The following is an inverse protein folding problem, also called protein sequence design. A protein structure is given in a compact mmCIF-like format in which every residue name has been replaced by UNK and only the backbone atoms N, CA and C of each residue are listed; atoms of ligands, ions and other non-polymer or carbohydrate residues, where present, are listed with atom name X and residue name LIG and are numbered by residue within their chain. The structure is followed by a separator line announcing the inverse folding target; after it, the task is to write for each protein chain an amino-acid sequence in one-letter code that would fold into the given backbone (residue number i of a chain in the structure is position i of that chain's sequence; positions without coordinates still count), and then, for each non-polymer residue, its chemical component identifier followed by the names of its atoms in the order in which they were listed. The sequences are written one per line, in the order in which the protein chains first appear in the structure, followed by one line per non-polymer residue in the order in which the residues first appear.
data_IF_001810662622
#
_entry.id   IF_001810662622
#
_cell.length_a   1.000
_cell.length_b   1.000
_cell.length_c   1.000
_cell.angle_alpha   90.00
_cell.angle_beta   90.00
_cell.angle_gamma   90.00
#
_symmetry.space_group_name_H-M   'P 1'
#
loop_
_entity.id
_entity.type
_entity.pdbx_description
1 polymer ?
#
# COMPACT_ATOMS: atom_id res chain seq x y z
N UNK A 1 -19.02 87.31 30.00
CA UNK A 1 -19.49 86.34 31.08
C UNK A 1 -19.59 85.31 29.91
N UNK A 2 -18.63 84.27 29.62
CA UNK A 2 -19.16 82.72 29.50
C UNK A 2 -18.42 81.84 30.37
N UNK A 3 -19.14 81.12 30.90
CA UNK A 3 -18.96 79.86 31.49
C UNK A 3 -18.37 79.00 30.90
N UNK A 4 -17.37 78.28 30.72
CA UNK A 4 -16.80 77.32 29.90
C UNK A 4 -16.85 75.55 31.14
N UNK A 5 -17.96 74.94 30.27
CA UNK A 5 -18.25 73.56 30.88
C UNK A 5 -17.08 73.23 30.32
N UNK A 6 -15.80 72.45 31.54
CA UNK A 6 -15.22 71.88 30.75
C UNK A 6 -15.92 70.03 31.15
N UNK A 7 -15.92 69.48 29.93
CA UNK A 7 -16.46 68.04 29.78
C UNK A 7 -14.95 67.45 30.02
N UNK A 8 -15.03 66.66 31.47
CA UNK A 8 -13.78 65.74 31.52
C UNK A 8 -13.84 64.21 30.89
N UNK A 9 -13.40 63.65 29.82
CA UNK A 9 -13.54 62.74 29.11
C UNK A 9 -13.90 61.62 29.88
N UNK A 10 -14.17 60.42 29.82
CA UNK A 10 -14.56 59.27 30.23
C UNK A 10 -12.70 58.89 30.52
N UNK A 11 -12.21 58.92 29.58
CA UNK A 11 -10.92 58.36 29.69
C UNK A 11 -10.43 58.90 31.25
N UNK A 12 -10.01 60.43 31.82
CA UNK A 12 -9.96 60.61 32.88
C UNK A 12 -10.43 59.91 34.08
N UNK A 13 -11.25 58.97 34.20
CA UNK A 13 -12.01 58.39 35.25
C UNK A 13 -11.54 57.16 35.38
N UNK A 14 -10.74 56.70 34.51
CA UNK A 14 -10.00 55.26 34.01
C UNK A 14 -8.68 55.29 35.10
N UNK A 15 -8.06 56.35 35.56
CA UNK A 15 -7.26 56.87 36.56
C UNK A 15 -7.26 56.72 37.69
N UNK A 16 -8.25 56.41 38.60
CA UNK A 16 -8.49 56.64 39.86
C UNK A 16 -8.47 55.21 40.50
N UNK A 17 -8.46 54.13 39.53
CA UNK A 17 -8.86 52.71 39.45
C UNK A 17 -7.09 52.16 40.36
N UNK A 18 -7.18 52.27 41.90
CA UNK A 18 -6.21 51.46 42.81
C UNK A 18 -5.66 50.64 42.55
N UNK A 19 -4.12 50.53 42.32
CA UNK A 19 -3.15 49.76 41.50
C UNK A 19 -3.14 48.02 41.64
N UNK A 20 -3.95 48.14 43.24
CA UNK A 20 -4.35 46.64 43.43
C UNK A 20 -5.68 46.22 42.70
N UNK A 21 -6.98 47.13 42.82
CA UNK A 21 -8.11 46.44 41.86
C UNK A 21 -7.76 46.22 40.54
N UNK A 22 -6.83 47.44 39.89
CA UNK A 22 -6.46 47.03 38.70
C UNK A 22 -6.11 46.36 38.39
N UNK A 23 -4.77 45.49 39.17
CA UNK A 23 -4.14 43.85 39.28
C UNK A 23 -5.49 43.33 39.13
N UNK A 24 -6.22 42.94 39.93
CA UNK A 24 -7.13 42.06 40.35
C UNK A 24 -8.42 42.25 39.14
N UNK A 25 -8.62 43.37 38.27
CA UNK A 25 -9.48 42.88 37.23
C UNK A 25 -8.49 42.30 36.00
N UNK A 26 -7.33 42.45 35.89
CA UNK A 26 -5.89 42.43 34.86
C UNK A 26 -5.96 40.51 34.77
N UNK A 27 -6.01 40.11 36.28
CA UNK A 27 -5.69 38.52 36.71
C UNK A 27 -7.37 38.05 36.49
N UNK A 28 -8.44 38.59 36.91
CA UNK A 28 -10.05 37.99 36.63
C UNK A 28 -9.99 37.40 34.70
N UNK A 29 -9.71 38.99 34.29
CA UNK A 29 -9.70 38.99 32.57
C UNK A 29 -8.74 37.97 32.03
N UNK A 30 -7.53 37.37 32.54
CA UNK A 30 -6.75 36.72 32.29
C UNK A 30 -7.45 35.10 32.47
N UNK A 31 -7.98 35.26 33.58
CA UNK A 31 -8.57 33.80 34.01
C UNK A 31 -10.11 33.65 33.22
N UNK A 32 -10.59 34.62 32.84
CA UNK A 32 -11.88 34.48 32.27
C UNK A 32 -11.43 34.25 30.54
N UNK A 33 -10.28 35.18 29.90
CA UNK A 33 -9.60 34.13 28.28
C UNK A 33 -8.78 32.89 28.83
N UNK A 34 -8.10 33.03 29.90
CA UNK A 34 -8.54 31.32 29.91
C UNK A 34 -9.16 30.21 29.33
N UNK A 35 -10.48 30.21 30.14
CA UNK A 35 -11.81 29.45 30.79
C UNK A 35 -12.38 29.87 29.10
N UNK A 36 -12.44 30.96 28.66
CA UNK A 36 -13.21 31.27 26.90
C UNK A 36 -12.27 30.44 26.31
N UNK A 37 -10.44 30.49 26.07
CA UNK A 37 -10.08 29.73 24.86
C UNK A 37 -10.31 28.20 25.20
N UNK A 38 -10.06 27.55 26.67
CA UNK A 38 -10.25 26.50 27.04
C UNK A 38 -11.83 25.94 26.28
N UNK A 39 -12.53 26.91 26.81
CA UNK A 39 -14.19 26.33 26.17
C UNK A 39 -14.35 26.44 24.07
N UNK A 40 -13.82 27.44 24.03
CA UNK A 40 -13.50 27.67 22.50
C UNK A 40 -12.38 26.92 21.33
N UNK A 41 -11.37 26.74 22.33
CA UNK A 41 -10.04 25.55 21.65
C UNK A 41 -10.79 24.26 21.37
N UNK A 42 -11.26 23.46 20.42
CA UNK A 42 -12.01 22.57 20.15
C UNK A 42 -10.88 21.37 21.11
N UNK A 43 -11.58 20.58 21.84
CA UNK A 43 -10.99 19.81 22.49
C UNK A 43 -10.25 18.69 21.05
N UNK A 44 -8.73 18.86 21.51
CA UNK A 44 -7.89 18.24 20.26
C UNK A 44 -8.31 17.25 19.90
N UNK A 45 -8.54 16.54 18.46
CA UNK A 45 -9.34 15.37 18.58
C UNK A 45 -8.18 14.00 18.36
N UNK A 46 -8.42 14.07 19.65
CA UNK A 46 -7.94 13.01 19.92
C UNK A 46 -8.31 11.61 19.67
N UNK A 47 -9.12 10.88 19.49
CA UNK A 47 -10.11 9.80 18.60
C UNK A 47 -11.21 10.09 19.12
N UNK A 48 -11.70 9.91 17.52
CA UNK A 48 -13.18 9.27 17.61
C UNK A 48 -13.72 8.45 18.64
N UNK A 49 -13.38 7.18 18.98
CA UNK A 49 -13.47 6.54 19.84
C UNK A 49 -13.67 6.26 21.17
N UNK A 50 -14.55 5.74 22.02
CA UNK A 50 -14.22 5.83 23.65
C UNK A 50 -12.37 5.48 24.14
N UNK A 51 -12.56 6.12 25.27
CA UNK A 51 -10.97 5.80 25.71
C UNK A 51 -11.48 3.87 26.16
N UNK A 52 -12.56 3.54 26.28
CA UNK A 52 -12.75 1.92 26.72
C UNK A 52 -12.30 1.24 25.57
N UNK A 53 -11.88 1.53 24.31
CA UNK A 53 -11.61 0.65 22.93
C UNK A 53 -10.24 0.83 22.90
N UNK A 54 -9.41 1.22 23.98
CA UNK A 54 -7.67 1.45 23.86
C UNK A 54 -7.17 0.02 24.97
N UNK A 55 -8.39 -0.40 25.59
CA UNK A 55 -8.06 -1.36 26.20
C UNK A 55 -7.44 -2.79 25.64
N UNK A 56 -8.06 -2.77 24.23
CA UNK A 56 -7.78 -3.80 23.25
C UNK A 56 -6.95 -3.54 22.52
N UNK A 57 -6.27 -4.55 21.71
CA UNK A 57 -5.57 -4.36 20.44
C UNK A 57 -5.95 -3.72 19.62
N UNK A 58 -6.45 -3.19 19.32
CA UNK A 58 -6.98 -2.43 18.07
C UNK A 58 -6.64 -1.58 17.84
N UNK A 59 -5.97 -1.82 16.11
CA UNK A 59 -5.97 -0.31 15.49
C UNK A 59 -6.39 0.25 14.38
N UNK A 60 -6.79 1.84 14.76
CA UNK A 60 -7.58 2.62 14.23
C UNK A 60 -6.41 3.44 13.50
N UNK A 61 -7.58 3.13 11.73
CA UNK A 61 -6.55 3.62 10.70
C UNK A 61 -7.69 4.64 10.34
N UNK A 62 -7.55 5.50 9.34
CA UNK A 62 -8.30 6.31 8.30
C UNK A 62 -7.99 5.93 6.94
N UNK A 63 -9.45 5.40 6.11
CA UNK A 63 -9.28 5.07 5.22
C UNK A 63 -9.65 6.37 4.11
N UNK A 64 -9.41 6.61 2.79
CA UNK A 64 -9.78 7.48 1.86
C UNK A 64 -11.18 7.22 1.96
N UNK A 65 -11.72 8.41 0.88
CA UNK A 65 -13.09 8.28 0.90
C UNK A 65 -13.26 7.89 0.07
N UNK A 66 -12.92 6.73 -0.99
CA UNK A 66 -13.21 5.76 -2.13
C UNK A 66 -12.71 4.90 -1.88
N UNK A 67 -13.50 3.39 -2.52
CA UNK A 67 -12.96 2.34 -2.67
C UNK A 67 -11.61 2.31 -3.40
N UNK A 68 -10.70 1.49 -3.40
CA UNK A 68 -9.75 0.32 -4.36
C UNK A 68 -10.31 0.66 -5.78
N UNK A 69 -9.37 0.68 -6.33
CA UNK A 69 -10.00 0.58 -8.05
C UNK A 69 -9.41 -0.95 -8.00
N UNK A 70 -8.28 -1.55 -7.57
CA UNK A 70 -8.32 -2.92 -7.67
C UNK A 70 -7.43 -3.05 -6.45
N UNK A 71 -7.63 -4.16 -6.19
CA UNK A 71 -6.45 -4.93 -4.89
C UNK A 71 -5.60 -5.95 -5.53
N UNK A 72 -4.95 -6.41 -7.23
CA UNK A 72 -4.36 -7.16 -8.07
C UNK A 72 -2.78 -5.79 -7.92
N UNK A 73 -2.19 -6.63 -7.39
CA UNK A 73 -0.95 -5.68 -7.37
C UNK A 73 0.09 -5.32 -8.22
N UNK A 74 -0.09 -6.19 -9.51
CA UNK A 74 0.45 -6.06 -10.89
C UNK A 74 -0.29 -4.49 -11.66
N UNK A 75 -1.37 -4.15 -10.92
CA UNK A 75 -2.48 -2.99 -11.07
C UNK A 75 -1.98 -2.14 -10.61
N UNK A 76 -2.21 -2.57 -9.35
CA UNK A 76 -2.27 -1.24 -8.30
C UNK A 76 -1.09 -0.40 -7.94
N UNK A 77 -1.38 0.84 -8.00
CA UNK A 77 0.03 2.18 -7.89
C UNK A 77 -0.37 3.43 -7.47
N UNK A 78 -1.76 3.32 -6.86
CA UNK A 78 -2.21 5.00 -6.01
C UNK A 78 -2.21 4.27 -4.34
N UNK A 79 -1.74 5.25 -3.81
CA UNK A 79 -1.57 5.71 -2.29
C UNK A 79 -2.84 4.94 -1.59
N UNK A 80 -3.98 5.38 -2.18
CA UNK A 80 -5.40 4.46 -1.71
C UNK A 80 -5.34 3.06 -1.94
N UNK A 81 -4.42 2.67 -2.95
CA UNK A 81 -5.08 1.06 -3.18
C UNK A 81 -3.18 0.40 -2.60
N UNK A 82 -2.28 0.94 -2.24
CA UNK A 82 -1.33 0.31 -1.66
C UNK A 82 -1.35 -0.10 0.04
N UNK A 83 -2.24 0.49 0.64
CA UNK A 83 -2.80 0.39 2.17
C UNK A 83 -3.08 -1.24 2.15
N UNK A 84 -3.83 -1.43 1.33
CA UNK A 84 -4.70 -2.79 1.62
C UNK A 84 -3.66 -3.38 0.57
N UNK A 85 -3.16 -4.03 -0.80
CA UNK A 85 -2.05 -4.53 -0.94
C UNK A 85 -0.72 -4.73 -0.05
N UNK A 86 -0.05 -3.88 0.52
CA UNK A 86 0.77 -4.06 1.77
C UNK A 86 0.30 -4.77 2.93
N UNK A 87 -1.10 -4.64 3.01
CA UNK A 87 -1.74 -5.52 4.25
C UNK A 87 -1.99 -6.66 3.71
N UNK A 88 -2.12 -7.19 2.23
CA UNK A 88 -2.56 -8.69 1.69
C UNK A 88 -1.33 -9.51 1.37
N UNK A 89 -0.04 -9.00 0.86
CA UNK A 89 0.67 -9.39 -0.12
C UNK A 89 2.05 -8.67 0.44
N UNK A 90 3.01 -10.16 0.64
CA UNK A 90 4.03 -9.99 1.58
C UNK A 90 5.50 -10.03 0.27
N UNK A 91 5.95 -8.85 0.28
CA UNK A 91 6.98 -8.93 -1.06
C UNK A 91 8.20 -9.62 -0.94
N UNK A 92 9.12 -10.01 -1.67
CA UNK A 92 10.41 -10.59 -1.38
C UNK A 92 11.35 -9.99 -0.17
N UNK A 93 10.94 -8.83 -0.50
CA UNK A 93 12.43 -7.77 0.43
C UNK A 93 11.19 -6.77 1.30
N UNK A 94 11.62 -6.46 2.17
CA UNK A 94 11.38 -4.64 2.35
C UNK A 94 12.68 -3.59 3.28
N UNK A 95 12.34 -2.79 3.56
CA UNK A 95 13.25 -1.87 4.03
C UNK A 95 13.20 -1.85 5.64
N UNK A 96 13.97 -1.91 6.50
CA UNK A 96 13.99 -1.79 8.19
C UNK A 96 13.14 -0.92 8.10
N UNK A 97 11.83 -1.03 8.92
CA UNK A 97 11.28 0.41 9.19
C UNK A 97 11.72 1.77 10.30
N UNK A 98 12.68 1.60 11.15
CA UNK A 98 13.44 2.06 12.03
C UNK A 98 15.01 2.22 11.70
N UNK A 99 15.97 1.59 10.67
CA UNK A 99 16.99 1.31 10.23
C UNK A 99 17.31 2.77 9.33
N UNK A 100 18.07 3.44 9.49
CA UNK A 100 18.82 4.87 8.80
C UNK A 100 20.25 4.95 8.33
N UNK A 101 20.90 5.26 7.56
CA UNK A 101 20.13 4.84 5.67
C UNK A 101 19.27 3.44 6.30
N UNK A 102 18.52 3.63 4.68
CA UNK A 102 17.56 2.56 4.58
C UNK A 102 18.39 0.96 3.93
N UNK A 103 18.29 0.24 4.76
CA UNK A 103 18.43 -1.21 4.75
C UNK A 103 17.32 -2.23 4.60
N UNK A 104 17.93 -2.65 3.47
CA UNK A 104 16.78 -3.86 3.27
C UNK A 104 16.73 -4.89 3.84
N UNK A 105 15.72 -5.26 4.18
CA UNK A 105 15.30 -6.89 4.89
C UNK A 105 14.95 -7.88 3.84
N UNK A 106 14.74 -9.48 3.94
CA UNK A 106 14.33 -10.69 3.56
C UNK A 106 12.96 -10.23 4.33
N UNK A 107 11.86 -10.21 3.34
CA UNK A 107 10.66 -10.99 4.08
C UNK A 107 9.94 -12.54 3.87
N UNK A 108 10.03 -12.51 2.30
CA UNK A 108 9.53 -14.11 1.87
C UNK A 108 10.71 -14.79 1.37
N UNK A 109 12.20 -14.33 0.91
CA UNK A 109 13.50 -14.63 0.79
C UNK A 109 13.54 -15.43 1.87
N UNK A 110 14.64 -15.98 1.74
CA UNK A 110 15.75 -16.58 2.80
C UNK A 110 16.77 -15.55 3.18
N UNK A 111 17.38 -14.89 1.80
CA UNK A 111 18.33 -13.34 2.72
C UNK A 111 18.25 -12.57 0.73
N UNK A 112 18.61 -11.59 1.77
CA UNK A 112 19.21 -10.44 0.78
C UNK A 112 20.24 -11.02 -0.34
N UNK A 113 19.66 -11.43 -1.62
CA UNK A 113 20.69 -12.12 -2.78
C UNK A 113 21.46 -10.53 -3.52
N UNK A 114 22.88 -11.12 -3.21
CA UNK A 114 23.81 -10.72 -3.85
C UNK A 114 23.89 -10.64 -5.62
N UNK A 115 24.25 -9.54 -6.17
CA UNK A 115 24.07 -10.40 -7.46
C UNK A 115 25.35 -10.80 -8.01
N UNK A 116 25.36 -11.42 -8.94
CA UNK A 116 26.50 -12.35 -10.19
C UNK A 116 26.65 -11.28 -11.04
N UNK A 117 27.83 -10.49 -11.22
CA UNK A 117 27.79 -9.72 -12.71
C UNK A 117 28.71 -10.36 -13.58
N UNK A 118 28.42 -9.99 -14.98
CA UNK A 118 28.40 -10.48 -16.06
C UNK A 118 29.16 -9.58 -17.32
N UNK A 119 29.99 -9.56 -17.96
CA UNK A 119 30.17 -8.74 -18.92
C UNK A 119 29.10 -8.78 -20.35
N UNK A 120 29.84 -8.08 -21.12
CA UNK A 120 29.00 -8.09 -22.60
C UNK A 120 28.69 -9.21 -23.17
N UNK A 121 30.39 -9.95 -23.12
CA UNK A 121 30.94 -11.45 -23.41
C UNK A 121 30.04 -12.64 -23.25
N UNK A 122 29.07 -12.10 -21.70
CA UNK A 122 28.54 -13.37 -20.66
C UNK A 122 29.36 -13.71 -19.62
N UNK A 123 30.75 -13.28 -19.62
CA UNK A 123 32.25 -13.70 -18.75
C UNK A 123 31.38 -13.46 -17.47
N UNK A 124 31.41 -13.84 -16.43
CA UNK A 124 31.62 -13.96 -14.94
C UNK A 124 32.59 -12.78 -14.57
N UNK A 125 32.23 -11.91 -13.83
CA UNK A 125 32.86 -11.02 -13.23
C UNK A 125 32.87 -11.20 -11.86
N UNK A 126 34.16 -10.42 -10.90
CA UNK A 126 34.00 -10.49 -9.62
C UNK A 126 33.34 -9.49 -8.91
N UNK A 127 32.86 -9.84 -7.74
CA UNK A 127 32.40 -9.04 -6.66
C UNK A 127 32.49 -7.58 -7.10
N UNK A 128 34.01 -7.18 -6.76
CA UNK A 128 34.63 -5.95 -6.61
C UNK A 128 34.68 -5.27 -8.30
N UNK A 129 34.08 -5.73 -9.50
CA UNK A 129 34.28 -5.45 -11.05
C UNK A 129 33.73 -3.87 -11.14
N UNK A 130 34.88 -3.39 -11.60
CA UNK A 130 34.06 -1.64 -12.25
C UNK A 130 33.09 -1.55 -13.10
N UNK A 131 32.00 -0.95 -12.13
CA UNK A 131 30.32 -0.67 -12.85
C UNK A 131 30.52 -0.73 -14.03
N UNK A 132 31.52 0.17 -14.98
CA UNK A 132 31.48 0.33 -16.50
C UNK A 132 31.84 -0.95 -17.18
N UNK A 133 32.22 -2.24 -16.78
CA UNK A 133 31.99 -3.64 -17.01
C UNK A 133 31.27 -4.72 -16.86
N UNK A 134 30.42 -4.09 -16.10
CA UNK A 134 29.20 -4.72 -15.47
C UNK A 134 28.01 -4.58 -16.89
N UNK A 135 27.72 -5.45 -17.37
CA UNK A 135 26.63 -5.61 -18.49
C UNK A 135 25.40 -6.22 -17.54
N UNK A 136 25.64 -7.17 -17.25
CA UNK A 136 24.42 -8.07 -16.60
C UNK A 136 24.62 -8.04 -15.31
N UNK A 137 23.60 -8.31 -14.42
CA UNK A 137 23.32 -8.62 -12.86
C UNK A 137 22.10 -9.94 -12.87
N UNK A 138 23.01 -10.66 -11.85
CA UNK A 138 21.98 -12.05 -11.85
C UNK A 138 21.66 -12.06 -10.73
N UNK A 139 20.31 -12.17 -10.39
CA UNK A 139 20.16 -12.76 -8.88
C UNK A 139 19.39 -13.88 -8.65
N UNK A 140 19.87 -14.63 -7.97
CA UNK A 140 19.32 -15.69 -7.37
C UNK A 140 18.72 -15.71 -6.12
N UNK A 141 17.07 -15.87 -6.00
CA UNK A 141 16.87 -15.15 -4.81
C UNK A 141 15.56 -16.86 -4.78
N UNK A 142 16.01 -16.88 -3.56
CA UNK A 142 15.02 -18.13 -2.73
C UNK A 142 14.43 -17.89 -2.03
N UNK A 143 13.09 -18.57 -2.17
CA UNK A 143 11.83 -18.25 -1.12
C UNK A 143 12.12 -19.29 -0.18
N UNK A 144 11.77 -18.33 1.44
CA UNK A 144 11.53 -19.21 2.27
C UNK A 144 10.59 -20.10 2.47
N UNK A 145 10.99 -21.31 2.93
CA UNK A 145 10.23 -22.83 3.47
C UNK A 145 9.10 -22.73 3.96
N UNK A 146 7.60 -23.31 3.50
CA UNK A 146 6.88 -23.15 5.21
C UNK A 146 5.80 -21.98 4.71
N UNK A 147 6.04 -21.14 4.17
CA UNK A 147 4.89 -20.02 3.92
C UNK A 147 3.39 -20.41 3.07
N UNK A 148 2.72 -19.96 3.63
CA UNK A 148 1.25 -20.55 3.38
C UNK A 148 0.29 -19.14 3.29
N UNK A 149 -0.04 -19.25 1.88
CA UNK A 149 -1.56 -18.94 1.10
C UNK A 149 -2.24 -18.31 2.79
N UNK A 150 -2.97 -17.55 2.92
CA UNK A 150 -4.32 -17.50 4.09
C UNK A 150 -5.17 -18.89 3.24
N UNK A 151 -6.57 -19.53 4.33
CA UNK A 151 -6.83 -20.19 3.61
C UNK A 151 -8.32 -19.47 2.49
N UNK A 152 -8.32 -20.00 1.38
CA UNK A 152 -9.59 -19.25 0.51
C UNK A 152 -10.11 -20.24 -0.36
N UNK A 153 -11.18 -19.90 -0.97
CA UNK A 153 -11.55 -21.49 -1.95
C UNK A 153 -11.20 -20.99 -3.05
N UNK A 154 -10.54 -20.24 -3.36
CA UNK A 154 -9.64 -20.25 -4.90
C UNK A 154 -8.33 -21.52 -4.89
N UNK A 155 -8.06 -22.06 -3.37
CA UNK A 155 -7.00 -22.90 -3.31
C UNK A 155 -8.30 -23.82 -2.74
N UNK A 156 -9.22 -24.22 -3.05
CA UNK A 156 -9.97 -25.61 -2.28
C UNK A 156 -10.39 -26.68 -3.62
N UNK A 157 -10.15 -27.73 -2.92
CA UNK A 157 -9.67 -28.98 -4.31
C UNK A 157 -10.98 -29.70 -3.94
N UNK A 158 -11.60 -30.77 -4.78
CA UNK A 158 -12.67 -31.71 -4.70
C UNK A 158 -11.39 -33.52 -4.38
N UNK A 159 -12.36 -34.00 -4.32
CA UNK A 159 -10.93 -35.64 -3.90
C UNK A 159 -10.49 -35.87 -5.00
N UNK A 160 -10.65 -35.24 -6.18
CA UNK A 160 -9.98 -35.87 -6.92
C UNK A 160 -8.76 -34.75 -7.25
N UNK A 161 -8.39 -34.13 -6.60
CA UNK A 161 -7.40 -32.93 -5.99
C UNK A 161 -7.48 -31.68 -7.56
N UNK A 162 -8.79 -31.33 -8.23
CA UNK A 162 -8.99 -30.52 -8.92
C UNK A 162 -9.68 -29.25 -8.54
N UNK A 163 -9.38 -28.06 -8.91
CA UNK A 163 -10.02 -26.77 -7.96
C UNK A 163 -11.35 -26.68 -8.52
N UNK A 164 -12.45 -26.68 -7.54
CA UNK A 164 -13.74 -27.20 -7.30
C UNK A 164 -14.41 -25.61 -7.61
N UNK A 165 -13.91 -24.23 -7.95
CA UNK A 165 -14.18 -23.06 -7.80
C UNK A 165 -12.95 -22.24 -9.18
N UNK A 166 -12.89 -22.47 -10.04
CA UNK A 166 -12.17 -22.09 -11.10
C UNK A 166 -12.99 -22.10 -12.25
N UNK A 167 -14.28 -23.02 -12.18
CA UNK A 167 -15.23 -22.86 -13.36
C UNK A 167 -16.79 -22.69 -12.24
N UNK A 168 -16.81 -21.53 -12.03
CA UNK A 168 -18.76 -21.51 -11.66
C UNK A 168 -19.84 -22.04 -12.68
N UNK A 169 -20.68 -23.01 -12.18
CA UNK A 169 -21.60 -22.75 -12.84
C UNK A 169 -22.19 -21.83 -12.69
N UNK A 170 -23.66 -20.92 -13.56
CA UNK A 170 -24.20 -19.98 -13.66
C UNK A 170 -25.14 -19.72 -12.95
N UNK A 171 -25.60 -20.93 -12.22
CA UNK A 171 -26.57 -20.74 -10.84
C UNK A 171 -25.55 -20.17 -9.34
N UNK A 172 -24.10 -20.77 -9.58
CA UNK A 172 -23.47 -20.55 -8.30
C UNK A 172 -23.43 -19.07 -8.46
N UNK A 173 -22.78 -19.07 -9.29
CA UNK A 173 -22.03 -17.74 -9.68
C UNK A 173 -23.24 -16.53 -9.81
N UNK A 174 -24.41 -16.63 -9.78
CA UNK A 174 -25.54 -15.51 -9.65
C UNK A 174 -25.84 -15.83 -7.84
N UNK A 175 -25.37 -16.05 -7.14
CA UNK A 175 -25.84 -16.56 -5.37
C UNK A 175 -24.33 -16.09 -4.98
N UNK A 176 -23.35 -16.12 -5.33
CA UNK A 176 -21.81 -15.33 -5.03
C UNK A 176 -22.32 -14.00 -4.77
N UNK A 177 -21.90 -13.47 -3.66
CA UNK A 177 -21.51 -11.89 -3.84
C UNK A 177 -19.71 -11.92 -3.56
N UNK A 178 -19.38 -12.88 -2.96
CA UNK A 178 -18.19 -12.66 -2.13
C UNK A 178 -17.54 -14.06 -2.20
N UNK A 179 -16.19 -13.89 -2.40
CA UNK A 179 -15.78 -15.50 -2.25
C UNK A 179 -15.70 -16.46 -0.71
N UNK A 180 -16.10 -15.40 0.08
CA UNK A 180 -16.49 -16.29 1.03
C UNK A 180 -17.88 -16.62 1.44
N UNK A 181 -18.33 -16.38 0.77
CA UNK A 181 -19.72 -17.08 0.41
C UNK A 181 -19.73 -18.61 -0.26
N UNK A 182 -18.47 -18.46 -0.54
CA UNK A 182 -18.47 -20.21 -0.84
C UNK A 182 -17.97 -21.13 0.54
N UNK A 183 -18.57 -22.35 0.53
CA UNK A 183 -18.34 -23.26 1.62
C UNK A 183 -17.11 -23.84 2.32
N UNK A 184 -16.49 -23.91 0.96
CA UNK A 184 -14.97 -24.94 1.37
C UNK A 184 -13.96 -23.53 1.05
N UNK A 185 -12.71 -24.35 1.70
CA UNK A 185 -11.48 -23.01 1.84
C UNK A 185 -10.12 -24.27 1.53
N UNK A 186 -9.07 -23.64 0.89
CA UNK A 186 -8.07 -24.37 0.81
C UNK A 186 -6.61 -23.21 0.72
N UNK A 187 -5.59 -23.83 1.29
CA UNK A 187 -3.75 -23.50 1.00
C UNK A 187 -3.12 -24.00 0.35
N UNK A 188 -2.01 -23.24 -0.27
CA UNK A 188 -1.02 -23.72 -0.44
C UNK A 188 0.16 -23.24 0.00
N UNK A 189 1.44 -23.40 -0.50
CA UNK A 189 2.42 -23.13 0.11
C UNK A 189 3.19 -22.09 -1.02
N UNK A 190 3.39 -20.82 -0.32
CA UNK A 190 3.97 -19.60 -1.58
C UNK A 190 5.23 -20.35 -2.13
N UNK A 191 5.66 -20.22 -3.83
CA UNK A 191 6.57 -20.45 -4.66
C UNK A 191 7.01 -19.88 -5.19
N UNK A 192 8.85 -19.60 -5.59
CA UNK A 192 8.70 -18.67 -6.53
C UNK A 192 8.33 -18.41 -7.73
N UNK A 193 7.54 -19.61 -8.20
CA UNK A 193 6.33 -19.50 -9.77
C UNK A 193 5.48 -18.74 -9.18
N UNK A 194 5.17 -18.33 -8.00
CA UNK A 194 3.89 -16.57 -7.67
C UNK A 194 4.48 -15.49 -8.04
N UNK A 195 5.98 -15.06 -7.54
CA UNK A 195 6.70 -14.26 -8.08
C UNK A 195 7.22 -14.27 -9.60
N UNK A 196 8.26 -15.05 -9.86
CA UNK A 196 8.04 -15.37 -11.79
C UNK A 196 6.55 -14.96 -12.57
N UNK A 197 5.21 -15.35 -11.68
CA UNK A 197 4.15 -15.25 -12.71
C UNK A 197 3.76 -13.39 -12.04
N UNK A 198 3.78 -13.10 -11.06
CA UNK A 198 3.49 -12.15 -11.15
C UNK A 198 4.16 -11.00 -11.62
N UNK A 199 5.43 -11.61 -12.04
CA UNK A 199 6.14 -10.18 -13.04
C UNK A 199 6.11 -10.61 -14.72
N UNK A 200 5.58 -11.54 -14.97
CA UNK A 200 5.24 -12.24 -16.55
C UNK A 200 3.60 -11.33 -16.69
N UNK A 201 3.14 -10.91 -15.55
CA UNK A 201 1.55 -10.59 -15.91
C UNK A 201 1.97 -9.11 -16.12
N UNK A 202 3.33 -8.44 -15.54
CA UNK A 202 3.18 -7.29 -15.68
C UNK A 202 3.06 -7.10 -17.26
N UNK A 203 3.98 -7.68 -18.31
CA UNK A 203 4.18 -7.83 -19.20
C UNK A 203 2.46 -8.16 -20.28
N UNK A 204 1.86 -8.54 -19.93
CA UNK A 204 0.46 -9.03 -20.26
C UNK A 204 -0.39 -8.03 -20.72
N UNK A 205 -0.74 -8.13 -21.89
CA UNK A 205 -1.58 -7.07 -22.67
C UNK A 205 -2.85 -6.97 -21.76
N UNK A 206 -3.78 -7.90 -21.23
CA UNK A 206 -4.67 -7.58 -20.25
C UNK A 206 -4.23 -7.22 -18.89
N UNK A 207 -3.21 -6.57 -18.39
CA UNK A 207 -2.93 -6.15 -17.45
C UNK A 207 -2.78 -4.84 -17.25
N UNK A 208 -2.06 -4.34 -17.94
CA UNK A 208 -1.73 -2.61 -18.51
C UNK A 208 -1.45 -2.57 -17.11
N UNK A 209 -0.12 -2.52 -16.67
CA UNK A 209 0.44 -2.20 -15.59
C UNK A 209 1.52 -1.02 -15.80
N UNK A 210 1.15 -0.17 -14.92
CA UNK A 210 1.85 0.95 -14.68
C UNK A 210 2.95 1.25 -14.28
N UNK A 211 3.65 0.19 -14.04
CA UNK A 211 5.35 -0.33 -14.25
C UNK A 211 5.90 -0.91 -15.07
N UNK A 212 5.28 -1.04 -16.07
CA UNK A 212 5.81 -2.15 -17.24
C UNK A 212 7.20 -0.83 -17.33
N UNK A 213 7.24 0.19 -18.12
CA UNK A 213 7.91 0.75 -18.53
C UNK A 213 9.42 1.03 -17.53
N UNK A 214 9.28 1.02 -16.12
CA UNK A 214 10.18 0.60 -14.88
C UNK A 214 10.61 -0.90 -15.48
N UNK A 215 10.12 -1.71 -15.17
CA UNK A 215 10.23 -3.58 -15.45
C UNK A 215 11.26 -3.30 -16.89
N UNK A 216 10.27 -3.15 -17.79
CA UNK A 216 10.83 -2.95 -19.61
C UNK A 216 12.29 -2.72 -19.67
N UNK A 217 12.70 -1.59 -19.00
CA UNK A 217 14.42 -1.03 -18.75
C UNK A 217 15.08 -1.20 -17.75
N UNK A 218 14.48 -2.81 -17.53
CA UNK A 218 15.87 -2.93 -16.31
C UNK A 218 15.80 -4.90 -16.26
N UNK A 219 14.63 -5.20 -17.07
CA UNK A 219 14.89 -6.87 -16.20
C UNK A 219 15.50 -7.29 -18.36
N UNK A 220 16.36 -7.73 -18.44
CA UNK A 220 16.88 -8.17 -19.38
C UNK A 220 15.64 -9.08 -20.85
N UNK A 221 15.43 -9.12 -21.67
CA UNK A 221 14.40 -9.75 -22.85
C UNK A 221 13.20 -9.71 -22.22
N UNK A 222 12.62 -8.47 -21.23
CA UNK A 222 11.49 -8.34 -20.99
C UNK A 222 10.63 -7.82 -21.70
N UNK A 223 11.25 -6.72 -22.91
CA UNK A 223 10.52 -5.96 -23.97
C UNK A 223 10.25 -7.61 -25.08
N UNK A 224 11.00 -8.20 -25.44
CA UNK A 224 10.59 -9.48 -26.11
C UNK A 224 9.57 -10.53 -26.14
N UNK A 225 9.91 -10.43 -24.87
CA UNK A 225 8.73 -11.20 -24.14
C UNK A 225 7.14 -10.98 -23.87
N UNK A 226 7.19 -9.49 -23.57
CA UNK A 226 5.83 -8.81 -23.76
C UNK A 226 5.81 -8.76 -25.92
N UNK A 227 6.51 -8.90 -26.92
CA UNK A 227 5.84 -8.84 -27.77
C UNK A 227 5.59 -10.12 -28.25
N UNK A 228 6.31 -11.53 -27.95
CA UNK A 228 5.70 -12.50 -28.16
C UNK A 228 4.21 -12.71 -27.17
N UNK A 229 3.89 -11.98 -26.12
CA UNK A 229 2.65 -12.12 -25.53
C UNK A 229 1.78 -11.35 -26.65
N UNK A 230 2.20 -10.15 -26.68
CA UNK A 230 1.07 -9.51 -28.25
C UNK A 230 0.82 -10.23 -29.21
N UNK A 231 1.69 -10.74 -29.35
CA UNK A 231 1.37 -11.65 -30.66
C UNK A 231 0.56 -12.84 -30.40
N UNK A 232 0.83 -13.75 -29.63
CA UNK A 232 -0.12 -14.63 -28.69
C UNK A 232 -1.52 -14.32 -28.50
N UNK A 233 -1.53 -13.11 -27.49
CA UNK A 233 -2.99 -12.61 -26.97
C UNK A 233 -3.55 -12.18 -28.69
N UNK A 234 -3.05 -11.83 -29.15
CA UNK A 234 -3.62 -11.44 -30.77
C UNK A 234 -3.96 -12.05 -31.70
N UNK A 235 -3.12 -13.46 -31.47
CA UNK A 235 -3.45 -14.87 -32.42
C UNK A 235 -4.73 -15.26 -31.52
N UNK A 236 -4.74 -15.65 -30.49
CA UNK A 236 -6.06 -16.17 -29.46
C UNK A 236 -7.48 -15.19 -30.01
N UNK A 237 -7.38 -13.97 -30.36
CA UNK A 237 -8.36 -12.87 -30.32
C UNK A 237 -8.80 -13.29 -31.88
N UNK A 238 -7.98 -13.61 -32.67
CA UNK A 238 -8.21 -13.72 -34.40
C UNK A 238 -9.05 -14.92 -34.24
N UNK A 239 -8.72 -15.88 -33.34
CA UNK A 239 -9.33 -17.74 -33.25
C UNK A 239 -10.59 -17.42 -32.70
N UNK A 240 -11.34 -16.20 -32.14
CA UNK A 240 -12.10 -15.93 -31.56
C UNK A 240 -12.10 -16.55 -29.62
N UNK A 241 -11.03 -16.49 -29.41
CA UNK A 241 -10.39 -16.80 -27.75
C UNK A 241 -11.68 -15.39 -27.12
N UNK A 242 -12.07 -15.64 -26.10
CA UNK A 242 -13.05 -14.42 -24.61
C UNK A 242 -11.75 -14.03 -24.16
N UNK A 243 -12.05 -13.32 -23.29
CA UNK A 243 -11.21 -12.87 -22.00
C UNK A 243 -10.97 -13.53 -20.99
N UNK A 244 -11.78 -15.00 -20.76
CA UNK A 244 -11.75 -15.72 -20.18
C UNK A 244 -10.65 -16.90 -20.20
N UNK A 245 -9.89 -17.01 -21.76
CA UNK A 245 -8.93 -17.92 -21.68
C UNK A 245 -7.35 -17.04 -21.28
N UNK A 246 -7.41 -16.30 -20.12
CA UNK A 246 -6.21 -15.43 -20.33
C UNK A 246 -5.22 -16.29 -19.50
N UNK A 247 -5.93 -17.41 -18.59
CA UNK A 247 -4.94 -18.47 -17.93
C UNK A 247 -3.98 -19.33 -19.11
N UNK A 248 -4.11 -19.54 -20.56
CA UNK A 248 -4.17 -20.34 -21.32
C UNK A 248 -2.80 -19.37 -21.57
N UNK A 249 -2.40 -17.81 -22.42
CA UNK A 249 -1.87 -16.91 -22.50
C UNK A 249 -0.88 -17.01 -21.78
N UNK A 250 -0.66 -17.35 -19.98
CA UNK A 250 0.38 -17.57 -19.78
C UNK A 250 1.15 -18.79 -19.32
N UNK A 251 0.22 -20.21 -19.46
CA UNK A 251 1.02 -21.13 -19.61
C UNK A 251 1.89 -21.59 -20.92
#
# INVERSE_FOLDING_TARGET
MERGVRRRGWIERAADVSPALSAVLWAAAAVLSALLLGFLLPEAPTSPRPLADYGEKTLFTAFGSRSPRTLDPQKSYSSDETAYTYAVYEPLYQYAYLKRPYVLEPRTAEAVAAPLYFDRDGKELPPDADPALIAESRYEIRIRPGIRYAPHPAFAKDEKGAFRYHHLDADLAARVRSPFDLPEAGTRELTAADYANGIRRIASPQVVSPIYGTMSSRIVGFPDFKKRLDAKWRAMREAGASEETFFDLMA
#
